data_IF_393957861828
#
_entry.id   IF_393957861828
#
_cell.length_a   1.000
_cell.length_b   1.000
_cell.length_c   1.000
_cell.angle_alpha   90.00
_cell.angle_beta   90.00
_cell.angle_gamma   90.00
#
_symmetry.space_group_name_H-M   'P 1'
#
loop_
_entity.id
_entity.type
_entity.pdbx_description
1 polymer ?
#
# COMPACT_ATOMS: atom_id res chain seq x y z
N UNK A 1 84.54 25.52 -54.27
CA UNK A 1 84.61 25.20 -53.92
C UNK A 1 83.09 24.90 -52.95
N UNK A 2 82.40 23.99 -52.74
CA UNK A 2 80.66 24.51 -52.65
C UNK A 2 80.41 23.90 -51.10
N UNK A 3 79.91 24.88 -50.41
CA UNK A 3 79.42 24.13 -49.39
C UNK A 3 77.78 24.11 -49.63
N UNK A 4 77.13 22.94 -49.05
CA UNK A 4 75.72 22.58 -49.27
C UNK A 4 75.36 22.60 -47.74
N UNK A 5 74.66 23.93 -47.34
CA UNK A 5 73.93 24.00 -46.28
C UNK A 5 72.63 23.14 -46.14
N UNK A 6 72.14 22.39 -45.73
CA UNK A 6 71.35 21.04 -45.36
C UNK A 6 70.29 21.93 -44.62
N UNK A 7 68.72 21.81 -45.04
CA UNK A 7 68.25 22.73 -44.15
C UNK A 7 67.07 21.87 -43.67
N UNK A 8 67.13 21.52 -42.22
CA UNK A 8 66.43 20.57 -41.64
C UNK A 8 64.95 21.37 -41.58
N UNK A 9 63.72 20.52 -42.08
CA UNK A 9 62.65 21.16 -41.77
C UNK A 9 62.22 20.11 -40.69
N UNK A 10 61.70 21.08 -39.35
CA UNK A 10 61.31 20.57 -38.32
C UNK A 10 59.78 20.32 -38.74
N UNK A 11 58.98 19.17 -38.78
CA UNK A 11 57.32 18.91 -38.63
C UNK A 11 56.91 18.65 -37.59
N UNK A 12 56.33 20.03 -37.29
CA UNK A 12 55.41 20.02 -35.12
C UNK A 12 53.90 18.77 -35.91
N UNK A 13 54.18 17.46 -35.60
CA UNK A 13 53.03 17.15 -35.16
C UNK A 13 51.99 17.91 -34.06
N UNK A 14 51.02 17.98 -34.50
CA UNK A 14 49.79 18.89 -33.91
C UNK A 14 49.12 17.16 -33.24
N UNK A 15 49.50 16.74 -31.75
CA UNK A 15 48.08 15.94 -31.44
C UNK A 15 47.26 16.58 -31.23
N UNK A 16 46.29 16.69 -31.72
CA UNK A 16 44.60 16.80 -31.50
C UNK A 16 44.07 15.44 -30.54
N UNK A 17 44.18 16.30 -29.47
CA UNK A 17 43.61 15.09 -28.15
C UNK A 17 41.98 15.20 -28.41
N UNK A 18 41.01 14.59 -29.03
CA UNK A 18 39.75 14.50 -29.30
C UNK A 18 39.55 13.70 -27.79
N UNK A 19 38.77 14.38 -26.94
CA UNK A 19 37.74 14.56 -25.53
C UNK A 19 36.99 13.88 -25.91
N UNK A 20 36.30 12.45 -25.93
CA UNK A 20 35.39 11.57 -26.19
C UNK A 20 34.15 12.14 -25.00
N UNK A 21 33.64 12.62 -24.82
CA UNK A 21 32.81 12.67 -23.54
C UNK A 21 31.15 11.56 -24.17
N UNK A 22 31.30 10.89 -23.37
CA UNK A 22 30.66 9.86 -23.20
C UNK A 22 29.63 10.30 -22.47
N UNK A 23 28.19 10.24 -23.39
CA UNK A 23 27.06 10.60 -22.76
C UNK A 23 26.78 9.39 -20.93
N UNK A 24 26.86 10.37 -20.48
CA UNK A 24 26.45 9.75 -18.37
C UNK A 24 24.90 9.03 -18.95
N UNK A 25 24.79 8.33 -19.33
CA UNK A 25 23.44 7.37 -19.28
C UNK A 25 22.68 7.59 -18.04
N UNK A 26 22.01 8.46 -17.94
CA UNK A 26 21.13 8.68 -16.65
C UNK A 26 20.08 7.65 -16.54
N UNK A 27 20.51 6.75 -15.58
CA UNK A 27 19.81 5.69 -15.17
C UNK A 27 18.48 6.20 -15.20
N UNK A 28 17.34 5.40 -15.54
CA UNK A 28 16.02 6.45 -15.41
C UNK A 28 15.94 4.93 -13.90
N UNK A 29 15.70 5.55 -12.97
CA UNK A 29 15.28 5.03 -12.01
C UNK A 29 14.07 4.18 -12.18
N UNK A 30 14.11 2.99 -11.81
CA UNK A 30 13.02 2.19 -11.96
C UNK A 30 11.64 2.36 -11.18
N UNK A 31 10.64 3.08 -11.35
CA UNK A 31 9.64 3.43 -10.46
C UNK A 31 9.02 2.24 -9.36
N UNK A 32 8.89 2.84 -8.27
CA UNK A 32 8.66 1.99 -7.05
C UNK A 32 7.66 0.50 -7.52
N UNK A 33 8.10 -0.51 -7.39
CA UNK A 33 6.68 -1.48 -7.48
C UNK A 33 5.81 -1.97 -6.15
N UNK A 34 4.55 -1.75 -6.49
CA UNK A 34 3.31 -1.99 -5.87
C UNK A 34 3.19 -3.48 -5.33
N UNK A 35 3.43 -4.09 -3.98
CA UNK A 35 2.84 -5.27 -3.47
C UNK A 35 1.18 -5.19 -3.00
N UNK A 36 0.56 -5.91 -3.25
CA UNK A 36 -0.86 -6.03 -2.57
C UNK A 36 -1.40 -7.67 -2.01
N UNK A 37 -1.13 -6.99 -0.50
CA UNK A 37 -1.64 -8.18 0.73
C UNK A 37 -2.79 -7.70 1.20
N UNK A 38 -4.02 -8.65 1.30
CA UNK A 38 -5.18 -8.24 1.64
C UNK A 38 -6.12 -9.31 2.39
N UNK A 39 -6.71 -8.67 3.29
CA UNK A 39 -6.91 -10.35 4.03
C UNK A 39 -8.53 -10.16 4.48
N UNK A 40 -8.82 -11.06 4.52
CA UNK A 40 -10.41 -11.42 4.76
C UNK A 40 -10.42 -12.10 6.25
N UNK A 41 -10.29 -11.80 7.65
CA UNK A 41 -9.98 -11.88 8.10
C UNK A 41 -10.73 -12.84 9.06
N UNK A 42 -12.25 -12.62 9.13
CA UNK A 42 -13.35 -12.76 9.91
C UNK A 42 -14.09 -13.68 9.06
N UNK A 43 -14.29 -14.84 9.59
CA UNK A 43 -14.81 -16.32 8.61
C UNK A 43 -16.13 -16.09 9.09
N UNK A 44 -17.05 -16.11 9.43
CA UNK A 44 -18.59 -16.24 9.49
C UNK A 44 -19.17 -15.40 8.97
N UNK A 45 -18.47 -14.31 8.60
CA UNK A 45 -19.12 -13.45 7.54
C UNK A 45 -18.41 -13.20 6.29
N UNK A 46 -19.20 -13.52 4.98
CA UNK A 46 -18.66 -13.83 3.71
C UNK A 46 -18.03 -12.37 3.13
N UNK A 47 -18.66 -11.50 3.72
CA UNK A 47 -18.32 -9.84 3.37
C UNK A 47 -17.04 -9.89 2.97
N UNK A 48 -16.15 -9.97 4.46
CA UNK A 48 -14.74 -9.42 4.42
C UNK A 48 -13.88 -10.20 3.71
N UNK A 49 -14.28 -11.59 3.28
CA UNK A 49 -13.76 -12.27 1.95
C UNK A 49 -13.93 -11.79 0.46
N UNK A 50 -15.20 -11.15 0.37
CA UNK A 50 -15.67 -10.76 -0.77
C UNK A 50 -14.70 -9.32 -0.91
N UNK A 51 -14.77 -8.37 0.38
CA UNK A 51 -14.01 -7.01 0.50
C UNK A 51 -12.58 -7.24 -0.31
N UNK A 52 -12.15 -8.21 0.75
CA UNK A 52 -10.63 -8.35 0.34
C UNK A 52 -10.43 -9.02 -0.74
N UNK A 53 -10.90 -9.51 -1.89
CA UNK A 53 -11.00 -9.78 -3.01
C UNK A 53 -11.26 -8.82 -3.82
N UNK A 54 -11.87 -8.18 -4.07
CA UNK A 54 -12.43 -6.81 -4.71
C UNK A 54 -11.64 -5.59 -4.38
N UNK A 55 -11.13 -5.36 -3.05
CA UNK A 55 -10.23 -4.35 -2.87
C UNK A 55 -9.07 -4.47 -3.35
N UNK A 56 -8.41 -5.62 -3.16
CA UNK A 56 -7.05 -6.33 -3.77
C UNK A 56 -7.12 -6.46 -5.49
N UNK A 57 -8.04 -6.86 -6.12
CA UNK A 57 -8.60 -6.29 -7.50
C UNK A 57 -8.60 -4.91 -8.05
N UNK A 58 -9.03 -3.81 -7.05
CA UNK A 58 -9.66 -2.69 -7.58
C UNK A 58 -7.95 -1.93 -7.56
N UNK A 59 -7.05 -2.19 -5.88
CA UNK A 59 -5.66 -1.33 -5.86
C UNK A 59 -4.74 -1.74 -7.06
N UNK A 60 -4.85 -3.24 -7.36
CA UNK A 60 -4.12 -3.69 -8.24
C UNK A 60 -4.03 -3.24 -9.29
N UNK A 61 -5.59 -2.81 -10.30
CA UNK A 61 -5.63 -2.07 -11.47
C UNK A 61 -5.26 -0.94 -11.48
N UNK A 62 -5.62 -0.12 -10.32
CA UNK A 62 -5.42 1.18 -10.34
C UNK A 62 -3.64 1.54 -10.02
N UNK A 63 -3.23 1.07 -9.54
CA UNK A 63 -1.82 1.21 -8.76
C UNK A 63 -1.08 -0.10 -10.07
N UNK A 64 -1.17 -0.89 -10.56
CA UNK A 64 -0.32 -1.20 -11.79
C UNK A 64 0.69 -2.41 -10.58
N UNK A 65 -0.50 -3.19 -9.36
CA UNK A 65 0.63 -3.76 -8.31
C UNK A 65 0.60 -5.06 -9.41
N UNK A 66 1.58 -5.72 -8.80
CA UNK A 66 2.69 -7.14 -8.93
C UNK A 66 3.20 -7.20 -7.93
N UNK A 67 3.49 -8.27 -7.16
CA UNK A 67 2.42 -9.28 -6.80
C UNK A 67 1.06 -8.91 -5.92
N UNK A 68 -0.19 -9.74 -5.98
CA UNK A 68 -1.09 -9.85 -5.78
C UNK A 68 -1.63 -10.81 -4.74
N UNK A 69 -1.58 -10.72 -3.23
CA UNK A 69 -1.64 -12.05 -2.55
C UNK A 69 -2.89 -11.74 -1.76
N UNK A 70 -4.52 -12.45 -1.63
CA UNK A 70 -5.37 -12.11 -1.21
C UNK A 70 -5.20 -13.69 -0.59
N UNK A 71 -5.68 -13.59 1.18
CA UNK A 71 -5.91 -14.69 1.92
C UNK A 71 -7.61 -14.43 2.70
N UNK A 72 -8.29 -15.50 3.38
CA UNK A 72 -9.26 -14.96 3.56
C UNK A 72 -9.74 -16.44 4.68
N UNK A 73 -10.61 -16.08 5.73
CA UNK A 73 -11.14 -17.30 6.52
C UNK A 73 -12.67 -17.35 5.83
N UNK A 74 -13.12 -18.48 6.23
CA UNK A 74 -14.41 -18.81 5.74
C UNK A 74 -15.16 -19.61 6.76
N UNK A 75 -16.31 -19.92 7.07
CA UNK A 75 -17.18 -20.68 7.87
C UNK A 75 -16.71 -22.15 8.49
N UNK A 76 -16.01 -22.59 7.36
CA UNK A 76 -15.60 -23.85 6.96
C UNK A 76 -13.71 -23.58 7.20
N UNK A 77 -13.44 -23.30 6.51
CA UNK A 77 -12.08 -23.00 6.37
C UNK A 77 -11.17 -21.76 6.80
N UNK A 78 -10.19 -22.29 7.61
CA UNK A 78 -9.12 -21.08 7.89
C UNK A 78 -7.85 -20.60 7.48
N UNK A 79 -7.65 -19.97 6.27
CA UNK A 79 -6.15 -19.65 5.48
C UNK A 79 -5.43 -18.76 6.32
N UNK A 80 -6.25 -17.93 7.22
CA UNK A 80 -5.66 -17.08 7.83
C UNK A 80 -5.83 -17.02 9.60
N UNK A 81 -4.30 -17.21 10.15
CA UNK A 81 -4.20 -16.88 11.79
C UNK A 81 -3.12 -15.84 12.34
N UNK A 82 -3.20 -15.06 13.01
CA UNK A 82 -2.23 -14.47 13.25
C UNK A 82 -0.37 -14.58 12.91
N UNK A 83 -0.64 -15.79 13.14
CA UNK A 83 0.93 -16.60 12.81
C UNK A 83 1.41 -16.35 11.40
N UNK A 84 0.48 -16.71 10.97
CA UNK A 84 0.55 -17.09 9.26
C UNK A 84 0.26 -16.13 8.24
N UNK A 85 -0.68 -14.64 9.14
CA UNK A 85 -0.27 -13.58 8.56
C UNK A 85 0.91 -12.98 8.52
N UNK A 86 1.69 -13.11 9.62
CA UNK A 86 3.28 -12.56 9.92
C UNK A 86 4.16 -13.58 8.81
N UNK A 87 3.85 -14.85 8.62
CA UNK A 87 4.28 -15.19 7.64
C UNK A 87 4.49 -14.53 6.22
N UNK A 88 3.32 -14.75 5.86
CA UNK A 88 2.97 -13.98 4.68
C UNK A 88 3.78 -12.58 4.52
N UNK A 89 3.22 -11.61 5.46
CA UNK A 89 4.01 -10.42 5.15
C UNK A 89 5.29 -10.50 5.24
N UNK A 90 6.40 -11.30 6.05
CA UNK A 90 7.76 -11.42 5.97
C UNK A 90 8.13 -12.13 4.36
N UNK A 91 7.18 -12.99 4.12
CA UNK A 91 7.37 -13.41 2.65
C UNK A 91 7.56 -12.76 1.51
N UNK A 92 6.59 -11.86 1.75
CA UNK A 92 6.16 -11.18 0.74
C UNK A 92 7.47 -9.73 0.78
N UNK A 93 7.62 -9.41 2.47
CA UNK A 93 8.67 -8.23 2.13
C UNK A 93 10.22 -8.91 2.08
N UNK A 94 10.37 -10.41 1.85
CA UNK A 94 12.05 -10.93 1.63
C UNK A 94 12.19 -10.88 0.00
N UNK A 95 10.91 -10.44 -1.01
CA UNK A 95 10.58 -10.68 -2.09
C UNK A 95 11.07 -9.40 -2.94
N UNK A 96 10.67 -8.07 -1.87
CA UNK A 96 10.44 -6.39 -2.54
C UNK A 96 12.03 -6.07 -2.28
N UNK A 97 12.71 -4.64 -2.65
CA UNK A 97 13.03 -4.01 -2.95
C UNK A 97 12.80 -2.99 -1.38
N UNK A 98 13.94 -2.82 -0.24
CA UNK A 98 13.08 -2.73 1.41
C UNK A 98 13.12 -0.68 0.97
N UNK A 99 13.90 -0.54 0.21
CA UNK A 99 14.20 0.89 0.15
C UNK A 99 12.58 1.61 -1.00
N UNK A 100 12.47 0.57 -1.68
CA UNK A 100 12.14 1.39 -3.25
C UNK A 100 10.55 0.98 -3.25
N UNK A 101 10.33 -0.36 -2.87
CA UNK A 101 9.01 -1.19 -3.39
C UNK A 101 7.90 -0.70 -2.68
N UNK A 102 6.84 -0.28 -2.43
CA UNK A 102 5.41 0.05 -1.99
C UNK A 102 4.44 -1.44 -1.34
N UNK A 103 4.65 -2.05 0.02
CA UNK A 103 3.56 -2.79 0.67
C UNK A 103 2.42 -1.83 0.71
N UNK A 104 1.50 -2.51 -0.03
CA UNK A 104 -0.38 -2.25 0.40
C UNK A 104 -1.04 -3.00 0.99
N UNK A 105 -1.24 -3.15 2.28
CA UNK A 105 -1.83 -3.74 3.45
C UNK A 105 -3.56 -3.64 3.61
N UNK A 106 -4.07 -4.50 3.44
CA UNK A 106 -5.89 -4.21 3.34
C UNK A 106 -6.08 -4.97 4.70
N UNK A 107 -6.33 -4.96 5.41
CA UNK A 107 -7.23 -5.79 6.45
C UNK A 107 -9.31 -5.36 6.88
N UNK A 108 -9.62 -6.31 6.07
CA UNK A 108 -11.29 -6.64 6.37
C UNK A 108 -11.89 -7.42 7.50
N UNK A 109 -12.17 -6.89 8.37
CA UNK A 109 -12.83 -7.64 9.91
C UNK A 109 -13.59 -7.32 10.92
N UNK A 110 -13.86 -7.17 11.78
CA UNK A 110 -14.79 -7.10 12.96
C UNK A 110 -13.19 -6.66 13.54
N UNK A 111 -13.70 -5.43 14.58
CA UNK A 111 -12.83 -4.34 14.97
C UNK A 111 -12.93 -4.20 16.65
N UNK A 112 -12.36 -3.94 17.50
CA UNK A 112 -12.50 -3.36 19.01
C UNK A 112 -11.31 -3.03 19.37
N UNK A 113 -11.37 -2.00 20.49
CA UNK A 113 -10.17 -1.15 20.63
C UNK A 113 -9.02 -2.12 21.27
N UNK A 114 -8.90 -3.30 21.10
CA UNK A 114 -7.86 -3.97 21.05
C UNK A 114 -7.22 -4.83 19.97
N UNK A 115 -7.96 -4.24 18.88
CA UNK A 115 -7.38 -4.60 17.48
C UNK A 115 -8.80 -4.96 16.73
N UNK A 116 -8.13 -6.02 15.82
CA UNK A 116 -9.17 -6.74 14.47
C UNK A 116 -9.03 -8.07 15.00
N UNK A 117 -10.20 -8.73 14.81
CA UNK A 117 -10.56 -10.02 15.26
C UNK A 117 -10.03 -10.72 13.95
N UNK A 118 -9.25 -12.04 14.13
CA UNK A 118 -8.88 -12.83 13.56
C UNK A 118 -9.89 -13.93 13.37
N UNK A 119 -10.60 -14.50 13.43
CA UNK A 119 -11.40 -15.94 13.29
C UNK A 119 -11.19 -17.03 11.99
N UNK A 120 -10.89 -18.19 12.23
CA UNK A 120 -10.80 -19.44 11.40
C UNK A 120 -11.31 -20.88 12.22
N UNK A 121 -12.58 -21.21 11.49
CA UNK A 121 -13.64 -21.68 11.92
C UNK A 121 -13.96 -21.72 13.45
N UNK A 122 -13.98 -22.36 14.47
CA UNK A 122 -13.64 -22.07 16.14
C UNK A 122 -12.79 -21.33 16.51
N UNK A 123 -11.64 -21.07 16.12
CA UNK A 123 -10.22 -20.22 16.37
C UNK A 123 -10.89 -18.67 16.65
N UNK A 124 -10.14 -17.93 17.64
CA UNK A 124 -10.41 -16.62 17.56
C UNK A 124 -9.51 -16.37 17.97
N UNK A 125 -8.39 -15.22 17.62
CA UNK A 125 -7.52 -14.55 17.93
C UNK A 125 -7.80 -13.05 17.43
N UNK A 126 -7.26 -12.23 18.32
CA UNK A 126 -7.27 -10.56 18.09
C UNK A 126 -5.68 -10.27 17.70
N UNK A 127 -5.72 -9.60 16.52
CA UNK A 127 -4.45 -8.43 16.08
C UNK A 127 -4.24 -7.29 16.90
N UNK A 128 -3.33 -7.16 17.55
CA UNK A 128 -3.30 -6.06 18.33
C UNK A 128 -2.61 -4.64 17.30
N UNK A 129 -2.87 -3.50 17.18
CA UNK A 129 -1.96 -2.82 16.78
C UNK A 129 -0.27 -2.90 16.83
N UNK A 130 0.07 -3.01 18.10
CA UNK A 130 1.39 -3.29 18.54
C UNK A 130 2.09 -5.01 17.61
N UNK A 131 1.44 -5.60 17.59
CA UNK A 131 1.70 -6.88 17.07
C UNK A 131 2.24 -6.88 15.40
N UNK A 132 0.98 -6.27 15.02
CA UNK A 132 0.58 -5.54 13.24
C UNK A 132 2.20 -5.03 13.33
N UNK A 133 2.56 -4.12 14.20
CA UNK A 133 3.55 -3.48 13.95
C UNK A 133 4.85 -3.83 14.18
N UNK A 134 4.41 -4.43 14.66
CA UNK A 134 6.00 -6.07 14.94
C UNK A 134 6.00 -6.75 13.74
N UNK A 135 5.15 -6.89 13.42
CA UNK A 135 5.21 -7.54 11.85
C UNK A 135 5.65 -6.95 11.02
N UNK A 136 5.32 -6.02 10.46
CA UNK A 136 5.42 -4.82 9.15
C UNK A 136 6.75 -4.30 9.67
N UNK A 137 7.53 -4.51 10.50
CA UNK A 137 9.07 -4.06 11.04
C UNK A 137 9.58 -5.63 10.88
N UNK A 138 9.10 -6.49 10.70
CA UNK A 138 9.79 -7.53 10.40
C UNK A 138 9.47 -7.77 8.89
N UNK A 139 8.82 -7.38 8.28
CA UNK A 139 9.20 -7.69 6.96
C UNK A 139 9.68 -6.67 6.10
N UNK A 140 10.56 -6.00 6.38
CA UNK A 140 11.32 -5.00 6.26
C UNK A 140 10.99 -3.85 5.17
N UNK A 141 10.28 -4.04 4.85
CA UNK A 141 9.67 -3.17 4.03
C UNK A 141 9.47 -1.60 4.17
N UNK A 142 10.02 -0.60 3.95
CA UNK A 142 10.04 0.43 4.45
C UNK A 142 8.70 1.46 3.96
N UNK A 143 8.43 1.53 2.82
CA UNK A 143 7.01 2.10 2.34
C UNK A 143 5.99 1.45 2.42
N UNK A 144 4.75 1.58 3.38
CA UNK A 144 3.92 0.88 3.56
C UNK A 144 2.54 1.63 3.41
N UNK A 145 1.69 1.26 2.75
CA UNK A 145 0.24 1.80 3.01
C UNK A 145 -0.47 0.65 3.79
N UNK A 146 -1.29 1.20 4.80
CA UNK A 146 -2.25 0.32 5.46
C UNK A 146 -3.30 0.65 5.50
N UNK A 147 -4.67 -0.18 5.06
CA UNK A 147 -5.64 -0.22 5.36
C UNK A 147 -6.74 -1.17 6.22
N UNK A 148 -7.50 -0.64 7.00
CA UNK A 148 -8.18 -1.04 8.02
C UNK A 148 -9.47 -1.06 7.97
N UNK A 149 -9.98 -1.83 7.31
CA UNK A 149 -12.04 -2.12 7.59
C UNK A 149 -12.50 -2.76 8.51
N UNK A 150 -12.39 -1.76 9.49
CA UNK A 150 -12.98 -2.65 10.57
C UNK A 150 -13.40 -1.41 11.41
N UNK A 151 -14.37 -1.60 12.96
CA UNK A 151 -14.49 -1.28 13.79
C UNK A 151 -13.37 -0.71 14.47
N UNK A 152 -13.72 0.52 15.10
CA UNK A 152 -12.50 0.88 16.26
C UNK A 152 -10.92 1.09 15.65
N UNK A 153 -10.85 1.10 13.88
CA UNK A 153 -9.69 0.79 13.42
C UNK A 153 -8.61 1.81 13.75
N UNK A 154 -9.37 3.13 13.78
CA UNK A 154 -8.38 4.59 14.65
C UNK A 154 -7.50 3.89 15.56
N UNK A 155 -7.42 2.66 16.59
CA UNK A 155 -6.64 2.44 17.39
C UNK A 155 -5.35 1.94 16.70
N UNK A 156 -4.85 1.96 15.32
CA UNK A 156 -3.91 1.41 14.35
C UNK A 156 -3.16 2.48 14.07
N UNK A 157 -3.51 3.83 14.18
CA UNK A 157 -2.94 5.19 13.55
C UNK A 157 -1.56 5.43 14.00
N UNK A 158 -1.80 5.62 15.41
CA UNK A 158 -0.94 5.74 16.31
C UNK A 158 0.24 4.84 15.93
N UNK A 159 0.01 3.36 16.28
CA UNK A 159 1.48 3.01 16.41
C UNK A 159 2.03 2.15 14.93
N UNK A 160 1.47 2.78 13.90
CA UNK A 160 1.76 2.58 12.34
C UNK A 160 1.82 4.31 11.37
N UNK A 161 1.39 4.88 12.03
CA UNK A 161 1.52 6.02 10.98
C UNK A 161 2.69 7.10 11.42
N UNK A 162 3.30 7.18 9.94
CA UNK A 162 4.78 7.90 10.33
C UNK A 162 5.14 7.91 8.72
N UNK A 163 6.15 8.97 8.34
CA UNK A 163 6.51 9.97 6.60
C UNK A 163 6.98 8.36 5.83
N UNK A 164 7.21 7.30 6.46
CA UNK A 164 7.31 6.15 5.27
C UNK A 164 5.86 5.10 4.94
N UNK A 165 5.05 5.52 6.30
CA UNK A 165 3.40 4.57 6.25
C UNK A 165 2.19 5.53 6.39
N UNK A 166 1.39 5.49 5.24
CA UNK A 166 -0.05 5.87 5.30
C UNK A 166 -0.76 5.04 5.78
N UNK A 167 -1.14 5.09 6.88
CA UNK A 167 -2.74 4.26 7.49
C UNK A 167 -3.86 4.73 6.73
N UNK A 168 -4.84 4.12 6.52
CA UNK A 168 -6.26 4.54 6.39
C UNK A 168 -7.31 3.67 7.46
N UNK A 169 -8.13 4.15 7.79
CA UNK A 169 -9.06 3.51 8.55
C UNK A 169 -10.34 3.72 8.70
N UNK A 170 -11.52 2.46 8.79
CA UNK A 170 -12.72 3.17 8.34
C UNK A 170 -13.84 3.56 9.13
N UNK A 171 -12.94 3.54 10.37
CA UNK A 171 -13.37 4.27 12.03
C UNK A 171 -12.18 4.89 12.85
N UNK A 172 -12.52 6.10 13.59
CA UNK A 172 -11.65 6.14 14.78
C UNK A 172 -11.67 5.11 15.66
N UNK A 173 -10.50 5.63 16.86
CA UNK A 173 -10.65 4.34 17.96
C UNK A 173 -11.71 4.26 19.30
N UNK A 174 -12.75 4.81 18.83
CA UNK A 174 -14.14 5.44 19.64
C UNK A 174 -15.39 4.72 18.70
N UNK A 175 -15.10 4.46 17.52
CA UNK A 175 -16.00 4.52 17.12
C UNK A 175 -16.78 3.12 16.26
N UNK A 176 -17.77 2.36 16.21
CA UNK A 176 -18.42 1.74 14.77
C UNK A 176 -18.32 1.94 13.53
N UNK A 177 -17.72 0.81 12.62
CA UNK A 177 -17.95 0.84 11.21
C UNK A 177 -19.17 0.28 11.23
N UNK A 178 -19.68 0.44 9.82
CA UNK A 178 -21.08 -0.51 9.20
C UNK A 178 -21.11 -1.15 8.03
N UNK A 179 -22.16 -1.83 8.03
CA UNK A 179 -22.08 -2.79 6.71
C UNK A 179 -21.35 -4.21 6.74
N UNK A 180 -21.02 -4.91 8.14
CA UNK A 180 -20.47 -5.95 8.15
C UNK A 180 -21.81 -7.12 8.22
N UNK A 181 -22.55 -7.28 7.28
CA UNK A 181 -23.14 -8.19 7.20
C UNK A 181 -22.60 -9.50 6.23
N UNK A 182 -23.37 -10.31 6.68
CA UNK A 182 -23.61 -11.19 5.95
C UNK A 182 -24.09 -11.29 4.59
N UNK A 183 -23.59 -12.25 3.23
CA UNK A 183 -24.00 -11.81 2.04
C UNK A 183 -23.86 -10.35 0.99
N UNK A 184 -23.81 -9.61 2.12
CA UNK A 184 -23.41 -8.35 1.37
C UNK A 184 -21.65 -7.89 0.48
N UNK A 185 -21.61 -7.95 -0.44
CA UNK A 185 -19.93 -7.58 -1.09
C UNK A 185 -19.22 -6.71 -0.54
N UNK A 186 -19.65 -5.83 0.46
CA UNK A 186 -18.44 -4.58 0.53
C UNK A 186 -19.20 -4.22 2.25
N UNK A 187 -18.07 -3.67 3.23
CA UNK A 187 -18.72 -2.87 3.91
C UNK A 187 -19.07 -1.67 3.87
N UNK A 188 -19.36 -0.52 4.39
CA UNK A 188 -19.99 0.67 4.18
C UNK A 188 -18.21 1.48 3.88
N UNK A 189 -17.58 1.30 4.55
CA UNK A 189 -16.18 1.96 4.16
C UNK A 189 -15.44 1.17 3.12
N UNK A 190 -15.47 0.02 2.73
CA UNK A 190 -15.00 -0.87 1.41
C UNK A 190 -15.76 -0.16 0.64
N UNK A 191 -16.99 -0.23 0.48
CA UNK A 191 -17.91 0.27 -1.36
C UNK A 191 -17.35 1.72 -1.12
N UNK A 192 -17.46 2.34 -0.15
CA UNK A 192 -16.96 3.67 -0.54
C UNK A 192 -15.77 4.34 -0.88
N UNK A 193 -14.54 3.66 0.06
CA UNK A 193 -13.22 4.14 -0.49
C UNK A 193 -12.43 3.05 -1.53
N UNK A 194 -12.68 1.80 -1.79
CA UNK A 194 -12.32 0.91 -3.15
C UNK A 194 -13.26 0.93 -3.86
N UNK A 195 -14.69 0.44 -3.62
CA UNK A 195 -15.31 0.06 -4.97
C UNK A 195 -15.85 1.77 -5.32
N UNK A 196 -15.88 2.94 -4.97
CA UNK A 196 -16.67 3.95 -5.44
C UNK A 196 -15.32 4.72 -5.60
N UNK A 197 -14.25 5.34 -4.72
CA UNK A 197 -13.77 6.67 -4.66
C UNK A 197 -12.25 6.11 -5.62
N UNK A 198 -12.05 4.77 -5.27
CA UNK A 198 -10.47 4.86 -5.37
C UNK A 198 -10.15 4.61 -6.89
N UNK A 199 -12.11 3.96 -7.78
CA UNK A 199 -12.32 3.85 -9.13
C UNK A 199 -11.63 5.48 -10.18
N UNK A 200 -12.25 5.72 -9.02
CA UNK A 200 -12.01 7.80 -9.90
C UNK A 200 -10.69 8.46 -9.98
N UNK A 201 -9.91 8.51 -8.91
CA UNK A 201 -8.68 9.01 -9.13
C UNK A 201 -7.74 7.52 -8.34
N UNK A 202 -6.53 7.83 -8.32
CA UNK A 202 -4.92 7.05 -8.20
C UNK A 202 -4.89 7.44 -6.82
N UNK A 203 -5.08 8.86 -6.63
CA UNK A 203 -4.43 9.76 -5.48
C UNK A 203 -5.39 9.25 -3.98
N UNK A 204 -4.75 8.32 -3.41
CA UNK A 204 -5.40 7.88 -2.09
C UNK A 204 -6.00 8.83 -0.97
N UNK A 205 -5.45 9.76 -0.70
CA UNK A 205 -5.55 11.58 0.17
C UNK A 205 -7.33 11.80 -0.55
N UNK A 206 -7.58 11.95 -1.94
CA UNK A 206 -9.05 12.80 -2.64
C UNK A 206 -9.60 11.07 -2.69
N UNK A 207 -9.45 10.30 -2.61
CA UNK A 207 -10.04 8.92 -2.24
C UNK A 207 -10.59 9.14 -1.06
N UNK A 208 -10.04 8.86 0.10
CA UNK A 208 -10.29 8.92 1.26
C UNK A 208 -11.14 10.29 1.37
N UNK A 209 -10.69 11.28 1.16
CA UNK A 209 -11.46 12.53 1.09
C UNK A 209 -13.33 12.18 0.67
N UNK A 210 -13.42 12.00 -0.42
CA UNK A 210 -14.70 11.31 -1.14
C UNK A 210 -15.35 10.35 -0.37
N UNK A 211 -14.64 9.21 -0.22
CA UNK A 211 -15.45 7.87 0.65
C UNK A 211 -15.80 8.36 1.86
N UNK A 212 -14.61 9.25 2.49
CA UNK A 212 -15.80 9.73 4.29
C UNK A 212 -16.27 10.73 4.19
N UNK A 213 -16.97 11.26 3.15
CA UNK A 213 -18.02 12.02 2.96
C UNK A 213 -19.14 10.70 1.97
N UNK A 214 -19.29 9.93 1.24
CA UNK A 214 -19.98 9.00 0.93
C UNK A 214 -20.69 8.40 2.51
N UNK A 215 -19.13 7.39 3.26
CA UNK A 215 -20.15 7.09 4.73
C UNK A 215 -20.27 8.15 4.85
N UNK A 216 -19.88 9.24 5.83
CA UNK A 216 -21.38 10.26 6.12
C UNK A 216 -22.66 10.46 6.11
N UNK A 217 -22.55 10.84 4.84
CA UNK A 217 -23.98 10.87 3.73
C UNK A 217 -24.90 9.16 3.85
N UNK A 218 -24.32 8.30 3.91
CA UNK A 218 -24.59 6.92 4.63
C UNK A 218 -25.17 6.49 5.98
N UNK A 219 -24.61 6.99 6.65
CA UNK A 219 -24.69 7.12 8.18
C UNK A 219 -25.77 7.89 8.35
N UNK A 220 -26.24 8.96 8.04
CA UNK A 220 -26.85 10.32 7.96
C UNK A 220 -28.20 9.45 8.12
N UNK A 221 -28.11 8.79 6.66
CA UNK A 221 -29.41 8.35 6.23
C UNK A 221 -30.12 7.47 7.26
N UNK A 222 -28.86 6.54 7.43
CA UNK A 222 -29.76 5.05 8.05
C UNK A 222 -29.89 5.70 10.03
N UNK A 223 -29.71 7.09 10.22
CA UNK A 223 -29.57 7.54 11.77
C UNK A 223 -28.36 6.90 12.39
N UNK A 224 -27.18 6.89 12.01
CA UNK A 224 -26.36 6.00 12.53
C UNK A 224 -25.59 6.28 13.68
N UNK A 225 -24.60 6.25 14.29
CA UNK A 225 -23.80 6.93 15.11
C UNK A 225 -22.84 6.94 13.98
N UNK A 226 -21.90 8.48 13.65
CA UNK A 226 -20.40 8.48 12.54
C UNK A 226 -19.61 7.58 13.32
N UNK A 227 -19.05 6.97 12.48
CA UNK A 227 -17.87 6.30 12.51
C UNK A 227 -16.43 7.13 12.47
N UNK A 228 -16.38 8.38 11.82
CA UNK A 228 -15.14 8.66 11.38
C UNK A 228 -14.18 8.25 11.14
N UNK A 229 -13.84 7.97 9.77
CA UNK A 229 -12.80 7.33 9.10
C UNK A 229 -11.52 8.18 9.09
N UNK A 230 -10.55 7.72 9.58
CA UNK A 230 -9.42 8.62 9.59
C UNK A 230 -8.23 7.97 8.43
N UNK A 231 -7.46 9.02 8.07
CA UNK A 231 -5.94 8.90 7.81
C UNK A 231 -4.90 9.86 8.30
N UNK A 232 -3.63 8.99 8.33
CA UNK A 232 -2.91 9.82 9.15
C UNK A 232 -1.31 9.06 8.07
N UNK A 233 0.16 9.74 8.62
CA UNK A 233 1.48 9.44 8.01
C UNK A 233 1.30 9.79 6.27
N UNK A 234 2.21 8.65 5.89
CA UNK A 234 2.24 8.58 4.64
C UNK A 234 3.07 9.49 3.17
N UNK A 235 3.52 10.86 4.38
CA UNK A 235 4.59 11.91 3.38
C UNK A 235 5.34 11.54 2.19
N UNK A 236 6.12 10.68 2.69
CA UNK A 236 7.01 9.83 1.37
C UNK A 236 6.46 8.97 0.50
N UNK A 237 5.12 8.61 1.17
CA UNK A 237 4.61 7.51 0.05
C UNK A 237 3.60 8.37 -1.15
N UNK A 238 3.36 9.22 -0.12
CA UNK A 238 2.41 10.83 -1.75
C UNK A 238 3.23 11.15 -2.73
N UNK A 239 4.67 10.86 -2.13
CA UNK A 239 6.08 11.21 -3.36
C UNK A 239 5.95 10.48 -4.44
N UNK A 240 5.97 9.38 -3.82
CA UNK A 240 6.45 8.23 -5.13
C UNK A 240 5.08 7.68 -5.43
N UNK A 241 3.93 7.58 -5.08
CA UNK A 241 3.23 7.58 -5.98
C UNK A 241 2.57 8.49 -7.24
N UNK A 242 3.24 9.93 -6.33
CA UNK A 242 2.84 11.20 -7.91
C UNK A 242 4.14 10.89 -8.44
N UNK A 243 5.54 10.58 -8.12
CA UNK A 243 6.37 10.03 -9.44
C UNK A 243 6.09 8.75 -10.21
N UNK A 244 5.32 7.86 -9.30
CA UNK A 244 5.04 6.87 -10.37
C UNK A 244 4.10 7.41 -11.73
N UNK A 245 2.87 8.07 -11.30
CA UNK A 245 1.94 8.37 -11.58
C UNK A 245 2.23 9.69 -13.10
N UNK A 246 3.45 10.30 -12.72
CA UNK A 246 4.31 10.84 -13.78
C UNK A 246 4.91 9.93 -14.81
N UNK A 247 5.40 9.23 -14.30
CA UNK A 247 6.44 8.68 -15.24
C UNK A 247 5.31 7.42 -16.20
N UNK A 248 4.07 7.25 -15.79
CA UNK A 248 2.93 6.01 -16.81
C UNK A 248 2.35 7.45 -17.68
N UNK A 249 2.99 8.73 -17.82
CA UNK A 249 2.05 9.91 -18.41
C UNK A 249 3.21 10.30 -19.29
N UNK A 250 4.38 9.67 -19.28
CA UNK A 250 5.37 10.41 -20.62
C UNK A 250 5.62 9.05 -21.35
#
# INVERSE_FOLDING_TARGET
>A
MNSRRLVRVAMEQLIATVLFFAPASIASAASPNVAVLAFGLFGAQSVFESEAKGAASIVAQKLGADPVIVRFNTKIRGDVSVATLADVLRSAGGQMDHDKDILFLILTSHGSQAGVAVQAGRRMETLSPPALAGMLNSAGVRHRIVVVSACYSGVFLRPLANADTLVITAADSEHSSFGCQDKVKWTYFGDAFFNTALRSTADLRQAFDAASAIVRQRELHYHLVPSNPQIAGGKNIDLLLAERIGAEAR
#
